data_IF_921312553768
#
_entry.id   IF_921312553768
#
_cell.length_a   1.000
_cell.length_b   1.000
_cell.length_c   1.000
_cell.angle_alpha   90.00
_cell.angle_beta   90.00
_cell.angle_gamma   90.00
#
_symmetry.space_group_name_H-M   'P 1'
#
loop_
_entity.id
_entity.type
_entity.pdbx_description
1 polymer ?
#
# COMPACT_ATOMS: atom_id res chain seq x y z
N UNK A 1 -21.31 29.68 -16.55
CA UNK A 1 -20.24 28.31 -16.32
C UNK A 1 -19.69 28.27 -15.27
N UNK A 2 -19.96 27.90 -14.42
CA UNK A 2 -19.34 27.58 -12.84
C UNK A 2 -18.08 26.56 -12.86
N UNK A 3 -16.78 27.28 -13.10
CA UNK A 3 -15.57 26.74 -12.84
C UNK A 3 -16.20 25.56 -11.38
N UNK A 4 -15.76 24.66 -11.76
CA UNK A 4 -15.44 23.34 -10.44
C UNK A 4 -14.80 24.02 -9.57
N UNK A 5 -15.04 23.82 -8.14
CA UNK A 5 -13.96 24.33 -7.30
C UNK A 5 -12.60 24.16 -7.44
N UNK A 6 -11.94 25.35 -6.81
CA UNK A 6 -10.44 25.00 -7.21
C UNK A 6 -10.02 23.48 -6.60
N UNK A 7 -9.57 22.51 -7.78
CA UNK A 7 -8.97 20.90 -7.48
C UNK A 7 -7.90 21.30 -6.63
N UNK A 8 -7.53 21.25 -5.66
CA UNK A 8 -6.46 21.72 -4.95
C UNK A 8 -5.30 20.57 -5.85
N UNK A 9 -4.68 21.22 -6.13
CA UNK A 9 -3.42 21.11 -7.10
C UNK A 9 -2.49 20.18 -6.09
N UNK A 10 -2.76 18.63 -5.64
CA UNK A 10 -1.38 17.98 -5.05
C UNK A 10 -0.69 17.73 -5.01
N UNK A 11 0.25 18.25 -6.64
CA UNK A 11 1.33 17.92 -6.63
C UNK A 11 2.09 19.69 -6.51
N UNK A 12 1.45 20.71 -6.82
CA UNK A 12 2.08 21.70 -6.47
C UNK A 12 1.99 22.14 -5.21
N UNK A 13 1.10 22.04 -4.60
CA UNK A 13 1.09 22.38 -2.86
C UNK A 13 2.14 21.17 -1.92
N UNK A 14 2.20 20.03 -2.46
CA UNK A 14 3.56 19.32 -2.33
C UNK A 14 5.20 20.13 -2.18
N UNK A 15 4.95 20.39 -3.76
CA UNK A 15 5.95 21.32 -4.11
C UNK A 15 6.33 22.62 -3.19
N UNK A 16 5.19 23.35 -2.95
CA UNK A 16 5.67 24.29 -1.94
C UNK A 16 5.72 23.83 -0.83
N UNK A 17 5.14 23.08 0.00
CA UNK A 17 5.44 22.57 1.27
C UNK A 17 6.75 22.04 1.38
N UNK A 18 7.60 21.21 0.97
CA UNK A 18 9.13 20.92 0.70
C UNK A 18 9.52 22.60 0.38
N UNK A 19 9.45 23.01 -0.20
CA UNK A 19 9.94 24.48 -0.67
C UNK A 19 10.06 25.38 1.19
N UNK A 20 8.86 25.51 1.28
CA UNK A 20 8.92 26.22 3.10
C UNK A 20 10.01 25.15 3.52
N UNK A 21 9.31 24.06 4.07
CA UNK A 21 10.36 22.99 5.15
C UNK A 21 12.14 23.16 4.84
N UNK A 22 12.45 23.33 3.70
CA UNK A 22 13.96 23.78 2.82
C UNK A 22 14.35 24.87 3.57
N UNK A 23 13.58 25.98 3.33
CA UNK A 23 13.42 27.35 3.44
C UNK A 23 13.61 27.58 5.83
N UNK A 24 12.56 26.88 6.44
CA UNK A 24 12.76 26.91 7.06
C UNK A 24 13.84 26.23 8.00
N UNK A 25 14.56 24.91 7.28
CA UNK A 25 15.87 24.50 7.58
C UNK A 25 17.25 25.50 7.39
N UNK A 26 17.12 25.35 5.74
CA UNK A 26 18.34 25.93 5.46
C UNK A 26 18.64 27.59 6.12
N UNK A 27 17.53 28.69 6.41
CA UNK A 27 17.71 29.71 7.42
C UNK A 27 17.78 29.29 8.88
N UNK A 28 17.87 28.68 9.28
CA UNK A 28 18.01 28.46 10.84
C UNK A 28 16.77 29.30 10.97
N UNK A 29 15.43 29.45 11.03
CA UNK A 29 14.19 29.82 11.61
C UNK A 29 13.37 29.51 12.89
N UNK A 30 14.32 27.94 13.28
CA UNK A 30 13.88 27.49 14.70
C UNK A 30 13.66 28.19 15.85
N UNK A 31 12.85 28.35 16.43
CA UNK A 31 12.69 28.89 17.80
C UNK A 31 12.59 30.55 17.86
N UNK A 32 11.56 31.07 16.50
CA UNK A 32 11.12 32.25 15.91
C UNK A 32 9.47 31.86 16.51
N UNK A 33 8.81 32.65 17.59
CA UNK A 33 7.45 32.25 17.75
C UNK A 33 6.82 31.68 16.69
N UNK A 34 6.54 33.17 15.97
CA UNK A 34 5.55 33.68 14.99
C UNK A 34 5.48 32.08 13.92
N UNK A 35 6.94 31.86 13.87
CA UNK A 35 7.42 30.89 13.05
C UNK A 35 6.80 29.38 13.08
N UNK A 36 7.00 28.94 14.94
CA UNK A 36 6.91 27.75 15.15
C UNK A 36 5.10 27.88 14.92
N UNK A 37 4.44 28.45 15.73
CA UNK A 37 2.87 28.65 15.43
C UNK A 37 2.69 28.07 13.98
N UNK A 38 3.28 28.57 12.86
CA UNK A 38 2.83 28.50 11.69
C UNK A 38 3.39 27.22 10.89
N UNK A 39 4.72 26.19 11.57
CA UNK A 39 5.42 24.79 11.23
C UNK A 39 4.51 23.87 11.51
N UNK A 40 3.43 24.04 12.77
CA UNK A 40 2.15 23.29 12.97
C UNK A 40 1.43 23.10 11.75
N UNK A 41 1.00 24.19 11.14
CA UNK A 41 -0.16 23.93 10.34
C UNK A 41 0.41 23.43 9.00
N UNK A 42 1.88 23.63 8.68
CA UNK A 42 2.96 23.08 8.30
C UNK A 42 2.63 21.85 7.74
N UNK A 43 2.68 21.23 9.49
CA UNK A 43 2.95 20.20 9.31
C UNK A 43 1.82 19.04 9.08
N UNK A 44 0.59 19.91 10.06
CA UNK A 44 -1.00 19.17 9.26
C UNK A 44 -0.96 18.87 8.05
N UNK A 45 -0.62 20.39 7.14
CA UNK A 45 -1.10 20.15 5.71
C UNK A 45 -0.28 18.94 4.79
N UNK A 46 1.35 18.62 5.89
CA UNK A 46 1.97 17.50 5.17
C UNK A 46 1.64 16.32 5.33
N UNK A 47 0.69 16.25 6.67
CA UNK A 47 0.30 15.09 6.62
C UNK A 47 -1.43 14.64 5.62
N UNK A 48 -1.87 15.56 5.47
CA UNK A 48 -2.99 15.80 4.30
C UNK A 48 -2.86 16.14 2.92
N UNK A 49 -1.39 16.02 2.75
CA UNK A 49 -0.73 15.87 1.48
C UNK A 49 -0.65 14.16 1.31
N UNK A 50 -0.09 14.31 1.92
CA UNK A 50 0.42 12.20 2.23
C UNK A 50 -0.51 11.45 2.43
N UNK A 51 -1.86 11.56 2.81
CA UNK A 51 -2.96 10.87 3.10
C UNK A 51 -4.04 10.71 1.90
N UNK A 52 -4.10 12.12 1.37
CA UNK A 52 -4.76 12.17 -0.12
C UNK A 52 -4.21 11.52 -0.97
N UNK A 53 -2.72 11.71 -1.33
CA UNK A 53 -1.98 11.21 -2.24
C UNK A 53 -2.09 9.68 -1.90
N UNK A 54 -1.84 8.83 -0.94
CA UNK A 54 -1.94 7.66 -0.12
C UNK A 54 -2.95 6.84 -1.15
N UNK A 55 -4.63 7.99 -0.80
CA UNK A 55 -5.70 7.47 -0.90
C UNK A 55 -6.22 7.39 -3.02
N UNK A 56 -5.11 8.11 -3.57
CA UNK A 56 -5.06 7.95 -5.09
C UNK A 56 -4.39 7.06 -5.46
N UNK A 57 -3.05 6.79 -4.85
CA UNK A 57 -2.15 5.09 -4.95
C UNK A 57 -3.20 3.90 -4.88
N UNK A 58 -3.97 4.02 -3.46
CA UNK A 58 -4.48 2.71 -2.95
C UNK A 58 -5.39 2.58 -4.46
N UNK A 59 -6.49 3.60 -4.76
CA UNK A 59 -7.72 3.54 -5.35
C UNK A 59 -7.17 3.55 -7.06
N UNK A 60 -6.04 3.95 -7.24
CA UNK A 60 -5.39 3.80 -8.40
C UNK A 60 -4.79 1.88 -8.83
N UNK A 61 -4.44 1.07 -7.42
CA UNK A 61 -4.11 -0.11 -7.56
C UNK A 61 -4.91 -0.98 -7.79
N UNK A 62 -6.51 -0.53 -6.67
CA UNK A 62 -7.91 -1.59 -6.84
C UNK A 62 -8.37 -1.47 -8.14
N UNK A 63 -8.51 -0.26 -8.71
CA UNK A 63 -9.01 0.04 -10.00
C UNK A 63 -8.77 -0.39 -11.35
N UNK A 64 -7.16 -0.49 -11.17
CA UNK A 64 -6.14 -0.33 -11.92
C UNK A 64 -6.49 1.01 -13.17
N UNK A 65 -6.44 1.87 -12.54
CA UNK A 65 -6.33 3.37 -12.58
C UNK A 65 -4.81 3.73 -12.38
N UNK A 66 -4.17 3.88 -13.71
CA UNK A 66 -2.72 4.60 -13.43
C UNK A 66 -2.79 5.94 -13.47
N UNK A 67 -3.43 6.83 -13.98
CA UNK A 67 -3.30 8.06 -13.67
C UNK A 67 -3.16 8.30 -11.90
N UNK A 68 -4.41 7.68 -11.51
CA UNK A 68 -4.23 8.09 -10.24
C UNK A 68 -3.11 7.85 -9.56
N UNK A 69 -2.85 6.48 -9.34
CA UNK A 69 -1.01 5.83 -9.14
C UNK A 69 -0.14 6.72 -9.69
N UNK A 70 -0.43 7.64 -10.59
CA UNK A 70 0.82 8.38 -10.89
C UNK A 70 0.70 9.84 -10.57
N UNK A 71 -0.59 9.91 -10.03
CA UNK A 71 -1.10 11.70 -9.39
C UNK A 71 -0.45 11.19 -8.08
N UNK A 72 -1.19 10.29 -7.38
CA UNK A 72 -0.30 10.08 -5.74
C UNK A 72 1.59 10.25 -5.63
N UNK A 73 1.89 9.45 -6.78
CA UNK A 73 3.31 9.12 -6.95
C UNK A 73 4.35 10.78 -6.97
N UNK A 74 3.46 11.22 -7.98
CA UNK A 74 3.65 12.97 -8.55
C UNK A 74 3.96 13.65 -7.01
N UNK A 75 2.87 13.80 -6.12
CA UNK A 75 3.18 14.04 -4.54
C UNK A 75 4.15 13.81 -3.38
N UNK A 76 4.20 12.32 -3.39
CA UNK A 76 5.25 11.67 -2.76
C UNK A 76 7.37 12.21 -3.51
N UNK A 77 6.86 12.27 -5.01
CA UNK A 77 8.12 13.06 -5.42
C UNK A 77 8.09 14.03 -4.60
N UNK A 78 7.59 15.29 -5.06
CA UNK A 78 7.55 16.21 -4.66
C UNK A 78 7.47 16.57 -3.03
N UNK A 79 7.34 15.85 -1.99
CA UNK A 79 7.45 15.97 -1.25
C UNK A 79 9.09 15.10 -0.72
N UNK A 80 9.93 14.58 -1.71
CA UNK A 80 10.83 13.90 -1.02
C UNK A 80 11.00 12.89 -0.84
N UNK A 81 9.48 11.85 -0.80
CA UNK A 81 9.45 10.75 -0.27
C UNK A 81 9.12 9.92 -0.96
N UNK A 82 9.09 9.47 -2.58
CA UNK A 82 8.61 8.83 -3.24
C UNK A 82 9.63 7.39 -2.99
N UNK A 83 10.66 7.39 -2.84
CA UNK A 83 11.61 5.88 -2.56
C UNK A 83 10.76 5.21 -1.13
N UNK A 84 10.79 5.96 0.09
CA UNK A 84 10.30 5.14 1.05
C UNK A 84 9.02 5.25 0.63
N UNK A 85 8.24 6.06 0.19
CA UNK A 85 7.04 5.39 0.01
C UNK A 85 6.59 3.91 -0.73
N UNK A 86 6.99 4.06 -2.29
CA UNK A 86 7.68 2.79 -2.77
C UNK A 86 7.85 1.43 -2.09
N UNK A 87 9.01 1.99 -1.26
CA UNK A 87 9.07 0.55 -0.34
C UNK A 87 7.89 -0.14 0.49
N UNK A 88 7.45 0.84 1.00
CA UNK A 88 6.49 0.69 1.86
C UNK A 88 5.35 -0.06 1.27
N UNK A 89 4.99 0.57 -0.01
CA UNK A 89 3.82 -0.45 -0.88
C UNK A 89 4.41 -1.71 -1.22
N UNK A 90 5.45 -2.22 -1.50
CA UNK A 90 6.29 -2.99 -1.54
C UNK A 90 6.06 -4.11 -0.68
N UNK A 91 6.30 -3.83 0.81
CA UNK A 91 6.47 -4.45 1.72
C UNK A 91 4.80 -4.70 2.07
N UNK A 92 4.08 -3.27 2.41
CA UNK A 92 2.84 -3.78 2.54
C UNK A 92 2.00 -4.93 1.73
N UNK A 93 2.32 -5.25 0.56
CA UNK A 93 1.78 -5.89 -0.80
C UNK A 93 2.57 -7.65 -0.67
N UNK A 94 3.85 -7.25 -0.39
CA UNK A 94 4.66 -8.81 0.04
C UNK A 94 4.20 -9.11 1.26
N UNK A 95 3.77 -8.35 2.43
CA UNK A 95 3.25 -9.33 3.49
C UNK A 95 1.67 -9.20 3.31
N UNK A 96 0.33 -8.87 2.71
CA UNK A 96 -0.50 -9.45 2.16
C UNK A 96 -0.71 -11.11 1.52
N UNK A 97 0.61 -11.59 0.73
CA UNK A 97 0.99 -12.29 -0.01
C UNK A 97 1.08 -13.45 1.38
N UNK A 98 2.58 -13.32 1.66
CA UNK A 98 3.07 -14.16 2.74
C UNK A 98 1.83 -14.30 3.63
N UNK A 99 0.99 -13.02 4.23
CA UNK A 99 -0.20 -13.82 4.89
C UNK A 99 -1.16 -14.67 4.54
N UNK A 100 -1.74 -13.98 2.87
CA UNK A 100 -2.37 -14.97 2.26
C UNK A 100 -1.86 -16.84 2.13
N UNK A 101 -1.19 -16.84 2.06
CA UNK A 101 -0.25 -18.29 1.58
C UNK A 101 -0.20 -18.81 2.74
N UNK A 102 0.18 -18.27 3.99
CA UNK A 102 -0.06 -18.91 5.33
C UNK A 102 -0.80 -19.42 5.96
N UNK A 103 -1.96 -18.45 5.17
CA UNK A 103 -3.28 -18.69 6.21
C UNK A 103 -4.41 -19.47 5.00
N UNK A 104 -3.77 -20.13 4.08
CA UNK A 104 -4.08 -20.77 2.89
C UNK A 104 -3.35 -22.40 3.73
N UNK A 105 -2.46 -22.68 3.70
CA UNK A 105 -1.67 -23.96 4.27
C UNK A 105 -1.87 -24.07 5.62
N UNK A 106 -2.54 -22.92 6.67
CA UNK A 106 -2.27 -23.80 8.10
C UNK A 106 -3.54 -24.62 8.22
N UNK A 107 -2.84 -25.86 8.68
CA UNK A 107 -3.41 -27.22 8.69
C UNK A 107 -4.31 -27.31 10.18
N UNK A 108 -3.94 -26.42 10.80
CA UNK A 108 -4.48 -27.13 11.97
C UNK A 108 -5.82 -25.69 12.30
N UNK A 109 -6.36 -25.12 11.09
CA UNK A 109 -7.26 -24.14 10.87
C UNK A 109 -8.45 -25.30 10.06
N UNK A 110 -7.54 -25.88 9.07
CA UNK A 110 -8.27 -26.94 8.23
C UNK A 110 -8.98 -27.94 8.76
N UNK A 111 -8.11 -28.62 9.88
CA UNK A 111 -8.46 -29.70 10.34
C UNK A 111 -9.75 -29.65 11.63
N UNK A 112 -9.52 -27.99 12.09
CA UNK A 112 -10.69 -27.77 13.07
C UNK A 112 -11.88 -27.79 12.25
N UNK A 113 -12.15 -26.51 11.08
CA UNK A 113 -13.12 -26.70 10.49
C UNK A 113 -13.49 -27.88 10.09
N UNK A 114 -13.30 -28.76 9.39
CA UNK A 114 -14.08 -30.00 8.98
C UNK A 114 -14.47 -31.45 10.36
N UNK A 115 -14.71 -30.63 11.06
CA UNK A 115 -15.53 -30.87 12.60
C UNK A 115 -16.12 -32.48 12.88
N UNK A 116 -14.95 -32.79 14.25
CA UNK A 116 -14.88 -34.04 14.76
C UNK A 116 -14.56 -34.05 16.19
N UNK A 117 -15.55 -33.11 16.87
CA UNK A 117 -15.55 -32.61 18.10
C UNK A 117 -17.50 -32.41 18.40
N UNK A 118 -18.23 -33.38 18.65
CA UNK A 118 -18.97 -33.04 19.33
C UNK A 118 -18.77 -33.89 20.53
N UNK A 119 -19.98 -33.36 21.85
CA UNK A 119 -20.06 -33.79 23.23
C UNK A 119 -20.23 -34.69 22.63
N UNK A 120 -19.97 -36.05 23.24
CA UNK A 120 -20.32 -37.26 23.05
C UNK A 120 -20.19 -38.68 22.48
N UNK A 121 -19.20 -38.12 21.07
CA UNK A 121 -18.45 -39.30 20.55
C UNK A 121 -17.04 -39.89 21.43
N UNK A 122 -17.71 -41.51 21.45
CA UNK A 122 -16.46 -42.34 21.68
C UNK A 122 -15.34 -42.69 21.05
N UNK A 123 -13.95 -41.93 21.11
CA UNK A 123 -12.69 -41.72 20.45
C UNK A 123 -12.53 -42.96 20.48
N UNK A 124 -12.48 -44.31 20.11
CA UNK A 124 -11.70 -44.97 19.51
C UNK A 124 -10.33 -44.74 19.03
N UNK A 125 -9.63 -44.32 19.52
CA UNK A 125 -8.04 -44.34 19.00
C UNK A 125 -7.64 -45.56 18.54
N UNK A 126 -7.44 -45.10 16.91
CA UNK A 126 -7.00 -45.58 15.53
C UNK A 126 -7.45 -46.06 14.66
N UNK A 127 -8.24 -45.73 14.61
CA UNK A 127 -8.92 -45.63 13.22
C UNK A 127 -9.17 -44.11 12.32
N UNK A 128 -9.03 -43.70 11.31
CA UNK A 128 -9.30 -42.64 10.09
C UNK A 128 -10.33 -42.36 10.23
N UNK A 129 -11.07 -41.86 10.74
CA UNK A 129 -12.62 -41.85 10.42
C UNK A 129 -12.91 -40.77 8.73
N UNK A 130 -13.04 -41.94 8.14
CA UNK A 130 -13.14 -42.26 6.32
C UNK A 130 -14.14 -40.76 5.83
N UNK A 131 -14.59 -40.09 7.08
CA UNK A 131 -15.57 -38.84 6.18
C UNK A 131 -14.76 -37.60 6.43
N UNK A 132 -13.82 -37.76 7.29
CA UNK A 132 -12.87 -36.53 7.25
C UNK A 132 -12.35 -35.89 6.10
N UNK A 133 -11.28 -36.73 5.22
CA UNK A 133 -10.53 -36.72 4.73
C UNK A 133 -10.99 -35.74 3.37
N UNK A 134 -12.39 -35.95 2.89
CA UNK A 134 -13.37 -35.38 2.00
C UNK A 134 -13.58 -33.83 2.12
N UNK A 135 -13.94 -33.93 3.38
CA UNK A 135 -14.48 -32.75 3.75
C UNK A 135 -13.26 -31.56 4.11
N UNK A 136 -12.15 -32.20 4.89
CA UNK A 136 -10.61 -31.23 4.92
C UNK A 136 -10.07 -31.05 3.18
N UNK A 137 -10.28 -32.02 2.56
CA UNK A 137 -9.95 -31.37 1.18
C UNK A 137 -10.55 -30.60 0.74
N UNK A 138 -11.81 -30.06 0.50
CA UNK A 138 -12.67 -29.56 0.35
C UNK A 138 -12.85 -27.93 0.60
N UNK A 139 -12.38 -27.99 2.33
CA UNK A 139 -11.98 -26.88 2.94
C UNK A 139 -10.34 -26.05 2.48
N UNK A 140 -9.58 -27.12 2.62
CA UNK A 140 -8.11 -26.64 1.80
C UNK A 140 -8.34 -26.14 0.36
N UNK A 141 -9.20 -26.57 -0.62
CA UNK A 141 -9.28 -26.26 -1.69
C UNK A 141 -10.10 -24.76 -1.96
N UNK A 142 -10.88 -24.30 -0.93
CA UNK A 142 -11.52 -23.32 -0.87
C UNK A 142 -11.07 -22.34 -0.30
N UNK A 143 -10.07 -22.74 1.05
CA UNK A 143 -9.05 -21.71 0.93
C UNK A 143 -7.86 -21.40 0.08
N UNK A 144 -7.13 -22.16 -0.66
CA UNK A 144 -6.60 -22.01 -1.97
C UNK A 144 -6.87 -21.23 -3.22
N UNK A 145 -8.17 -21.50 -3.09
CA UNK A 145 -9.09 -20.35 -4.23
C UNK A 145 -8.82 -19.40 -3.72
N UNK A 146 -9.55 -18.78 -2.32
CA UNK A 146 -9.36 -17.34 -1.37
C UNK A 146 -7.83 -17.13 -1.93
N UNK A 147 -6.88 -17.92 -1.66
CA UNK A 147 -5.41 -17.20 -1.38
C UNK A 147 -4.81 -16.76 -2.63
N UNK A 148 -5.31 -17.84 -4.25
CA UNK A 148 -5.26 -17.42 -5.02
C UNK A 148 -5.45 -16.01 -5.64
N UNK A 149 -7.00 -15.53 -5.68
CA UNK A 149 -7.66 -14.42 -5.59
C UNK A 149 -6.69 -12.82 -5.16
N UNK A 150 -6.40 -13.60 -3.68
CA UNK A 150 -5.52 -12.91 -2.88
C UNK A 150 -4.35 -12.38 -3.78
N UNK A 151 -3.73 -13.21 -4.14
CA UNK A 151 -2.25 -13.48 -5.09
C UNK A 151 -2.48 -12.84 -6.57
N UNK A 152 -3.82 -12.77 -7.14
CA UNK A 152 -4.03 -12.15 -8.27
C UNK A 152 -4.15 -10.21 -8.20
N UNK A 153 -5.06 -10.12 -7.24
CA UNK A 153 -4.86 -8.63 -6.67
C UNK A 153 -3.55 -8.24 -6.10
N UNK A 154 -2.91 -8.67 -5.77
CA UNK A 154 -1.19 -8.33 -4.84
C UNK A 154 -0.44 -8.53 -6.44
N UNK A 155 -0.51 -9.18 -7.09
CA UNK A 155 0.65 -9.50 -8.10
C UNK A 155 0.09 -8.28 -9.59
N UNK A 156 -1.88 -7.90 -9.45
CA UNK A 156 -2.65 -6.78 -10.58
C UNK A 156 -1.52 -5.46 -9.64
N UNK A 157 -1.93 -4.97 -8.70
CA UNK A 157 -1.57 -3.85 -7.77
C UNK A 157 -0.06 -3.51 -8.11
N UNK A 158 0.82 -4.33 -7.51
CA UNK A 158 2.34 -4.36 -8.14
C UNK A 158 3.05 -4.14 -9.48
N UNK A 159 2.03 -5.21 -10.06
CA UNK A 159 2.24 -4.87 -11.74
C UNK A 159 1.93 -3.15 -11.96
N UNK A 160 0.45 -3.03 -11.76
CA UNK A 160 0.72 -1.38 -11.99
C UNK A 160 1.31 -0.74 -11.60
N UNK A 161 1.79 -0.49 -10.34
CA UNK A 161 2.73 0.05 -9.60
C UNK A 161 4.16 0.43 -10.37
N UNK A 162 4.69 -0.95 -10.86
CA UNK A 162 6.02 -1.26 -11.89
C UNK A 162 5.78 -0.54 -13.01
N UNK A 163 4.42 -0.44 -13.49
CA UNK A 163 4.17 0.11 -14.93
C UNK A 163 4.20 1.16 -15.02
N UNK A 164 3.62 2.25 -14.09
CA UNK A 164 3.75 3.54 -13.76
C UNK A 164 5.50 4.05 -13.63
N UNK A 165 5.96 3.85 -12.61
CA UNK A 165 7.34 4.02 -12.12
C UNK A 165 8.15 3.71 -13.83
N UNK A 166 7.86 2.90 -14.33
CA UNK A 166 9.04 2.28 -15.59
C UNK A 166 8.63 3.58 -16.68
N UNK A 167 7.35 3.77 -16.81
CA UNK A 167 6.72 4.55 -17.92
C UNK A 167 6.94 6.38 -17.73
N UNK A 168 6.41 6.59 -16.30
CA UNK A 168 6.23 8.24 -16.22
C UNK A 168 7.77 8.80 -15.86
N UNK A 169 7.72 9.92 -16.28
CA UNK A 169 8.74 10.91 -16.08
C UNK A 169 8.09 11.94 -15.20
N UNK A 170 8.99 12.05 -14.63
CA UNK A 170 9.01 13.09 -13.27
C UNK A 170 8.89 14.70 -14.63
N UNK A 171 7.73 15.66 -14.13
CA UNK A 171 8.29 16.78 -15.11
C UNK A 171 9.46 17.70 -15.14
N UNK A 172 9.50 18.08 -16.10
CA UNK A 172 10.81 19.14 -15.96
C UNK A 172 12.21 18.45 -16.10
N UNK A 173 12.56 17.21 -14.85
CA UNK A 173 13.76 16.87 -14.97
C UNK A 173 13.55 15.73 -16.37
N UNK A 174 12.33 15.41 -16.98
CA UNK A 174 12.48 14.05 -17.89
C UNK A 174 13.03 12.97 -17.08
N UNK A 175 13.01 12.19 -16.12
CA UNK A 175 14.01 11.51 -14.90
C UNK A 175 12.49 10.47 -15.16
N UNK A 176 12.85 9.19 -15.22
CA UNK A 176 11.71 8.40 -14.91
C UNK A 176 11.79 8.01 -13.07
N UNK A 177 10.48 8.02 -12.56
CA UNK A 177 10.23 7.75 -11.39
C UNK A 177 11.04 6.25 -10.89
N UNK A 178 11.44 5.44 -11.64
CA UNK A 178 11.69 4.25 -11.78
C UNK A 178 13.52 4.39 -11.19
N UNK A 179 13.96 5.37 -11.88
CA UNK A 179 15.16 5.54 -11.67
C UNK A 179 15.72 6.24 -10.25
N UNK A 180 14.56 7.09 -9.66
CA UNK A 180 14.28 8.02 -8.69
C UNK A 180 14.21 7.01 -7.39
N UNK A 181 13.52 5.79 -7.59
CA UNK A 181 13.56 4.97 -6.78
C UNK A 181 14.26 4.17 -6.43
N UNK A 182 15.21 3.71 -7.53
CA UNK A 182 16.21 3.31 -7.64
C UNK A 182 17.81 4.07 -7.05
N UNK A 183 18.14 5.54 -7.04
CA UNK A 183 19.09 5.88 -7.11
C UNK A 183 19.66 5.88 -5.79
N UNK A 184 20.62 5.16 -5.56
CA UNK A 184 21.34 4.86 -4.29
C UNK A 184 21.72 5.88 -3.45
N UNK A 185 21.82 5.40 -2.13
CA UNK A 185 22.55 6.32 -1.32
C UNK A 185 23.84 6.36 -1.31
N UNK A 186 24.16 7.43 -2.05
CA UNK A 186 26.13 7.51 -1.81
C UNK A 186 25.89 8.52 -0.25
#
# INVERSE_FOLDING_TARGET
MSHPPDRLDLAKAAEMHREIELLYEERGLAGISVVEDEIRWLSDTGNRLRSEAMKAVERGMDESNQNDIWSGLQVFYNLGELRSTVDSLINKYKGIGVKSVGSALDMKAISASSGGFGPGGVQRSGTPQIGGGKRAGEALWERMARCMDELHKVMTAVWQLQTVLSKKRVPFTQILFLHEVWQVSE
#
